data_IF_761990032185
#
_entry.id   IF_761990032185
#
_cell.length_a   1.000
_cell.length_b   1.000
_cell.length_c   1.000
_cell.angle_alpha   90.00
_cell.angle_beta   90.00
_cell.angle_gamma   90.00
#
_symmetry.space_group_name_H-M   'P 1'
#
loop_
_entity.id
_entity.type
_entity.pdbx_description
1 polymer ?
#
# COMPACT_ATOMS: atom_id res chain seq x y z
N UNK A 1 6.22 -20.36 -34.64
CA UNK A 1 6.01 -19.25 -33.68
C UNK A 1 6.95 -19.31 -32.11
N UNK A 2 7.28 -18.57 -32.18
CA UNK A 2 8.40 -18.27 -30.74
C UNK A 2 7.50 -17.20 -29.48
N UNK A 3 7.14 -18.19 -28.59
CA UNK A 3 6.12 -17.63 -27.68
C UNK A 3 7.37 -17.01 -26.94
N UNK A 4 7.21 -15.99 -26.59
CA UNK A 4 8.28 -14.77 -25.98
C UNK A 4 7.75 -15.32 -23.99
N UNK A 5 8.76 -15.11 -23.35
CA UNK A 5 8.31 -15.52 -22.15
C UNK A 5 7.93 -14.65 -21.77
N UNK A 6 6.67 -14.85 -21.05
CA UNK A 6 5.86 -13.98 -20.22
C UNK A 6 6.95 -13.84 -19.09
N UNK A 7 7.36 -12.80 -19.44
CA UNK A 7 8.22 -11.92 -17.99
C UNK A 7 7.41 -12.39 -16.79
N UNK A 8 7.64 -13.34 -15.89
CA UNK A 8 7.19 -13.57 -14.55
C UNK A 8 7.68 -12.08 -13.95
N UNK A 9 6.57 -11.64 -13.92
CA UNK A 9 6.28 -9.98 -12.95
C UNK A 9 6.72 -10.69 -11.38
N UNK A 10 8.06 -10.36 -11.28
CA UNK A 10 8.51 -10.82 -9.69
C UNK A 10 7.92 -10.28 -8.47
N UNK A 11 7.40 -11.06 -7.46
CA UNK A 11 6.93 -10.69 -6.18
C UNK A 11 7.44 -9.92 -5.40
N UNK A 12 7.11 -9.22 -4.37
CA UNK A 12 7.38 -8.43 -3.47
C UNK A 12 6.40 -8.83 -1.93
N UNK A 13 6.25 -9.96 -1.27
CA UNK A 13 5.20 -10.57 -1.03
C UNK A 13 5.14 -9.93 0.39
N UNK A 14 6.44 -8.90 0.97
CA UNK A 14 6.35 -8.70 2.27
C UNK A 14 7.45 -7.30 2.34
N UNK A 15 7.72 -6.75 3.31
CA UNK A 15 8.26 -5.51 3.50
C UNK A 15 9.99 -5.84 3.34
N UNK A 16 10.39 -5.27 2.41
CA UNK A 16 12.11 -5.89 2.09
C UNK A 16 12.20 -6.93 1.27
N UNK A 17 10.94 -7.50 0.62
CA UNK A 17 10.88 -8.37 -0.76
C UNK A 17 11.10 -9.79 -0.15
N UNK A 18 11.12 -10.93 -0.96
CA UNK A 18 11.21 -12.29 -0.81
C UNK A 18 12.17 -12.89 0.30
N UNK A 19 13.48 -12.13 0.07
CA UNK A 19 14.32 -13.17 1.25
C UNK A 19 14.89 -11.60 2.42
N UNK A 20 13.90 -10.44 2.31
CA UNK A 20 14.34 -9.78 3.30
C UNK A 20 15.48 -8.46 3.26
N UNK A 21 15.97 -8.80 2.23
CA UNK A 21 17.62 -8.03 1.56
C UNK A 21 17.04 -6.58 1.13
N UNK A 22 15.92 -6.23 0.23
CA UNK A 22 15.37 -5.14 -0.06
C UNK A 22 16.49 -4.64 -1.26
N UNK A 23 16.86 -5.80 -2.04
CA UNK A 23 17.38 -5.69 -3.09
C UNK A 23 16.29 -6.64 -4.21
N UNK A 24 15.97 -5.65 -5.28
CA UNK A 24 15.42 -6.43 -6.52
C UNK A 24 16.24 -6.21 -8.19
N UNK A 25 16.50 -7.19 -8.02
CA UNK A 25 17.93 -7.82 -9.38
C UNK A 25 17.06 -7.42 -10.95
N UNK A 26 15.74 -7.05 -10.98
CA UNK A 26 15.62 -6.53 -12.34
C UNK A 26 15.81 -4.84 -13.02
N UNK A 27 15.68 -4.78 -13.74
CA UNK A 27 15.72 -3.11 -14.15
C UNK A 27 14.59 -2.18 -13.96
N UNK A 28 15.15 -1.11 -13.20
CA UNK A 28 13.91 -0.28 -12.63
C UNK A 28 14.02 1.22 -13.30
N UNK A 29 12.91 2.10 -13.34
CA UNK A 29 13.25 2.65 -14.23
C UNK A 29 14.08 3.84 -13.45
N UNK A 30 14.91 4.96 -13.80
CA UNK A 30 15.73 5.87 -13.30
C UNK A 30 15.35 7.11 -13.29
N UNK A 31 13.83 7.27 -13.85
CA UNK A 31 12.98 8.74 -13.87
C UNK A 31 11.78 8.24 -14.18
N UNK A 32 10.71 9.29 -13.52
CA UNK A 32 9.52 9.03 -13.34
C UNK A 32 9.08 10.51 -13.31
N UNK A 33 8.08 10.17 -13.57
CA UNK A 33 7.19 12.00 -13.79
C UNK A 33 5.38 11.39 -13.03
N UNK A 34 4.74 12.15 -13.03
CA UNK A 34 3.15 11.72 -13.25
C UNK A 34 2.81 10.95 -14.52
N UNK A 35 3.46 11.24 -15.54
CA UNK A 35 3.04 10.94 -16.99
C UNK A 35 4.29 10.03 -17.77
N UNK A 36 5.32 9.35 -16.55
CA UNK A 36 6.32 8.50 -17.30
C UNK A 36 6.71 7.59 -16.72
N UNK A 37 7.07 6.64 -16.82
CA UNK A 37 7.37 5.49 -15.81
C UNK A 37 6.29 4.97 -15.29
N UNK A 38 4.77 5.45 -14.89
CA UNK A 38 3.80 4.95 -14.08
C UNK A 38 2.72 4.72 -14.68
N UNK A 39 2.33 3.25 -14.70
CA UNK A 39 1.34 2.29 -14.83
C UNK A 39 0.04 2.82 -14.32
N UNK A 40 -0.51 2.76 -13.36
CA UNK A 40 -1.22 3.72 -12.87
C UNK A 40 -0.98 4.06 -11.50
N UNK A 41 -2.01 4.80 -11.06
CA UNK A 41 -1.75 5.81 -9.77
C UNK A 41 -3.47 5.48 -9.53
N UNK A 42 -3.60 5.33 -7.76
CA UNK A 42 -4.83 5.05 -7.33
C UNK A 42 -4.89 6.04 -6.13
N UNK A 43 -5.96 6.30 -5.87
CA UNK A 43 -5.86 6.89 -4.24
C UNK A 43 -6.53 5.93 -3.36
N UNK A 44 -6.07 6.51 -2.35
CA UNK A 44 -6.60 5.11 -1.14
C UNK A 44 -7.15 6.12 0.00
N UNK A 45 -8.22 5.53 0.41
CA UNK A 45 -9.53 5.96 1.60
C UNK A 45 -8.85 6.85 2.44
N UNK A 46 -7.73 7.04 2.72
CA UNK A 46 -7.20 7.65 3.77
C UNK A 46 -5.43 7.36 3.78
N UNK A 47 -4.92 7.86 4.67
CA UNK A 47 -3.26 7.46 4.92
C UNK A 47 -2.87 6.22 5.51
N UNK A 48 -1.64 5.63 4.89
CA UNK A 48 -0.98 4.62 5.99
C UNK A 48 0.40 4.80 5.13
N UNK A 49 1.14 3.54 6.67
CA UNK A 49 2.59 3.79 6.45
C UNK A 49 3.04 2.12 6.18
N UNK A 50 2.44 1.48 5.45
CA UNK A 50 2.20 -0.34 5.16
C UNK A 50 3.10 -0.25 3.77
N UNK A 51 3.98 -0.99 3.88
CA UNK A 51 4.60 -1.09 2.48
C UNK A 51 3.59 -2.05 1.80
N UNK A 52 3.20 -2.09 0.04
CA UNK A 52 2.62 -2.56 -0.07
C UNK A 52 3.30 -3.85 -0.93
N UNK A 53 2.36 -5.30 -0.59
CA UNK A 53 2.64 -6.18 -1.10
C UNK A 53 2.34 -6.54 -2.48
N UNK A 54 3.47 -7.73 -3.19
CA UNK A 54 2.47 -8.05 -4.45
C UNK A 54 2.94 -9.34 -4.84
N UNK A 55 1.71 -10.03 -4.76
CA UNK A 55 1.92 -11.47 -5.04
C UNK A 55 0.80 -11.77 -6.33
N UNK A 56 2.10 -12.70 -7.49
CA UNK A 56 1.04 -12.74 -8.85
C UNK A 56 0.13 -11.12 -9.21
N UNK A 57 -0.82 -11.62 -9.54
CA UNK A 57 -1.41 -10.04 -9.94
C UNK A 57 -2.08 -9.22 -9.37
N UNK A 58 -1.70 -9.99 -7.98
CA UNK A 58 -2.43 -8.87 -6.35
C UNK A 58 -1.28 -7.48 -6.38
N UNK A 59 -1.79 -6.67 -5.97
CA UNK A 59 -1.09 -6.03 -4.93
C UNK A 59 -1.87 -5.15 -3.76
N UNK A 60 -1.35 -5.99 -2.44
CA UNK A 60 -2.26 -5.45 -1.40
C UNK A 60 -1.54 -4.05 -0.40
N UNK A 61 -2.68 -3.38 0.01
CA UNK A 61 -1.98 -2.32 0.71
C UNK A 61 -2.69 -2.40 1.76
N UNK A 62 -2.59 -1.67 3.06
CA UNK A 62 -2.81 -1.11 3.94
C UNK A 62 -3.12 -0.04 4.31
N UNK A 63 -4.53 1.14 4.41
CA UNK A 63 -4.43 1.92 5.30
C UNK A 63 -5.84 2.26 6.21
N UNK A 64 -5.61 3.73 6.69
CA UNK A 64 -6.78 3.75 7.93
C UNK A 64 -7.62 5.07 7.51
N UNK A 65 -9.09 5.23 8.49
CA UNK A 65 -9.78 6.29 8.46
C UNK A 65 -10.01 6.58 10.02
N UNK A 66 -11.14 7.66 10.00
CA UNK A 66 -11.80 8.09 11.39
C UNK A 66 -10.81 8.53 12.07
N UNK A 67 -9.64 8.04 12.37
CA UNK A 67 -8.92 9.02 13.38
C UNK A 67 -7.20 8.91 13.08
N UNK A 68 -6.72 10.20 13.63
CA UNK A 68 -5.17 10.36 13.11
C UNK A 68 -5.17 10.54 12.21
N UNK A 69 -5.32 11.15 11.15
CA UNK A 69 -5.91 11.18 9.55
C UNK A 69 -4.78 12.54 9.63
N UNK A 70 -5.16 13.39 10.01
CA UNK A 70 -4.04 14.84 9.70
C UNK A 70 -3.83 15.30 11.04
N UNK A 71 -3.00 16.62 11.13
CA UNK A 71 -2.56 17.01 12.49
C UNK A 71 -3.74 17.64 13.57
N UNK A 72 -4.57 18.12 12.62
CA UNK A 72 -5.57 18.86 13.26
C UNK A 72 -7.17 17.90 13.60
N UNK A 73 -6.53 16.36 13.56
CA UNK A 73 -7.90 16.14 13.59
C UNK A 73 -8.44 15.25 15.20
N UNK A 74 -9.76 16.02 15.10
CA UNK A 74 -10.58 16.21 16.49
C UNK A 74 -11.23 14.43 16.81
N UNK A 75 -11.48 14.04 15.84
CA UNK A 75 -11.86 12.50 15.80
C UNK A 75 -11.40 11.06 16.98
N UNK A 76 -12.30 10.71 17.43
CA UNK A 76 -11.86 9.90 18.93
C UNK A 76 -11.27 8.03 18.30
N UNK A 77 -10.18 7.88 19.21
CA UNK A 77 -9.63 6.42 18.32
C UNK A 77 -10.72 5.52 18.49
N UNK A 78 -12.01 5.42 18.70
CA UNK A 78 -12.95 4.47 18.63
C UNK A 78 -13.49 4.77 16.93
N UNK A 79 -13.17 5.79 16.27
CA UNK A 79 -13.69 6.06 15.13
C UNK A 79 -12.66 5.45 13.99
N UNK A 80 -11.38 5.03 14.61
CA UNK A 80 -10.55 4.68 13.43
C UNK A 80 -11.11 2.87 13.00
N UNK A 81 -11.06 3.17 11.58
CA UNK A 81 -11.11 2.11 10.49
C UNK A 81 -9.95 1.67 9.64
N UNK A 82 -9.71 0.71 9.87
CA UNK A 82 -8.48 -0.04 9.32
C UNK A 82 -8.63 -0.60 8.01
N UNK A 83 -8.32 -0.33 6.85
CA UNK A 83 -8.44 -0.77 5.84
C UNK A 83 -7.68 -2.00 4.78
N UNK A 84 -7.60 -3.00 4.66
CA UNK A 84 -7.14 -4.00 3.68
C UNK A 84 -7.70 -3.54 2.30
N UNK A 85 -6.40 -2.93 1.30
CA UNK A 85 -7.68 -3.21 -0.26
C UNK A 85 -6.55 -4.25 -1.31
N UNK A 86 -6.79 -4.64 -2.15
CA UNK A 86 -6.24 -5.44 -3.20
C UNK A 86 -6.73 -4.88 -4.48
N UNK A 87 -5.54 -4.38 -4.93
CA UNK A 87 -5.84 -3.97 -6.78
C UNK A 87 -5.03 -5.28 -7.57
N UNK A 88 -5.55 -4.84 -8.87
CA UNK A 88 -5.39 -5.73 -10.04
C UNK A 88 -3.38 -5.33 -9.89
N UNK A 89 -2.74 -6.35 -10.28
CA UNK A 89 -1.43 -5.10 -10.41
C UNK A 89 -1.23 -4.83 -12.11
N UNK A 90 -2.41 -5.09 -13.25
CA UNK A 90 -2.07 -4.77 -14.50
C UNK A 90 -2.64 -3.26 -14.77
N UNK A 91 -3.82 -3.25 -13.63
CA UNK A 91 -4.53 -2.11 -14.10
C UNK A 91 -4.96 -1.10 -13.36
N UNK A 92 -4.53 -1.40 -11.51
CA UNK A 92 -4.69 -0.71 -10.74
C UNK A 92 -6.38 -0.79 -10.55
N UNK A 93 -7.18 -1.58 -11.02
CA UNK A 93 -8.57 -1.72 -10.73
C UNK A 93 -8.19 -2.64 -9.23
N UNK A 94 -9.72 -1.97 -7.88
CA UNK A 94 -9.98 -2.69 -6.81
C UNK A 94 -10.24 -3.66 -7.04
N UNK A 95 -10.24 -4.95 -6.67
CA UNK A 95 -10.49 -5.88 -6.63
C UNK A 95 -11.34 -6.46 -5.62
N UNK A 96 -11.13 -6.19 -4.03
CA UNK A 96 -12.07 -6.00 -3.12
C UNK A 96 -10.99 -5.49 -1.90
N UNK A 97 -12.08 -5.04 -1.34
CA UNK A 97 -11.33 -4.25 0.27
C UNK A 97 -12.04 -5.01 1.07
N UNK A 98 -11.44 -4.96 2.42
CA UNK A 98 -11.67 -5.27 3.79
C UNK A 98 -11.90 -4.57 4.65
N UNK A 99 -12.86 -3.83 5.61
CA UNK A 99 -12.74 -2.45 6.54
C UNK A 99 -12.56 -3.45 7.68
N UNK A 100 -12.14 -2.89 8.91
CA UNK A 100 -12.06 -3.15 10.29
C UNK A 100 -12.24 -2.42 11.29
N UNK A 101 -13.14 -2.28 11.94
CA UNK A 101 -13.49 -0.99 12.94
C UNK A 101 -12.55 -1.70 14.11
N UNK A 102 -12.04 -0.43 14.85
CA UNK A 102 -11.34 -0.71 16.38
C UNK A 102 -12.54 -1.11 17.04
N UNK A 103 -12.32 -2.39 17.88
CA UNK A 103 -13.00 -3.04 19.05
C UNK A 103 -12.37 -2.77 20.42
N UNK A 104 -11.66 -1.89 20.45
CA UNK A 104 -10.81 -1.76 21.92
C UNK A 104 -10.70 -0.03 21.48
N UNK A 105 -10.77 0.76 22.69
CA UNK A 105 -9.87 2.47 22.44
C UNK A 105 -8.57 2.28 22.43
N UNK A 106 -7.33 2.28 21.30
CA UNK A 106 -6.67 2.50 21.60
C UNK A 106 -5.97 3.67 22.05
N UNK A 107 -4.76 3.73 22.90
CA UNK A 107 -4.31 5.01 23.04
C UNK A 107 -4.55 6.04 22.20
N UNK A 108 -4.35 6.88 22.31
CA UNK A 108 -4.33 8.19 21.44
C UNK A 108 -2.93 8.49 21.05
N UNK A 109 -2.45 8.27 19.59
CA UNK A 109 -1.36 8.86 19.00
C UNK A 109 -1.00 9.65 19.66
N UNK A 110 0.50 9.59 20.48
CA UNK A 110 1.40 10.17 20.69
C UNK A 110 2.52 10.30 19.85
N UNK A 111 2.40 11.29 18.70
CA UNK A 111 3.01 11.65 18.01
C UNK A 111 4.45 11.87 18.68
N UNK A 112 5.14 11.39 18.22
CA UNK A 112 6.51 11.84 18.49
C UNK A 112 6.81 13.52 17.76
N UNK A 113 6.82 14.33 18.52
CA UNK A 113 6.64 15.74 17.97
C UNK A 113 8.33 15.65 18.66
N UNK A 114 9.32 15.74 18.05
CA UNK A 114 10.87 16.50 17.80
C UNK A 114 10.25 17.72 17.85
N UNK A 115 10.74 18.27 18.80
CA UNK A 115 10.83 19.99 18.74
C UNK A 115 12.73 20.40 18.02
#
# INVERSE_FOLDING_TARGET
VLLAPLSALADWPRFRGPNGAAVFSGEVPVRWSADENIRWKVDLPGPGSSSPCVVGDLVLVTCYTGYGTTRSDTSRPDDLTRHLLCFDRRSGSLRWQRAVKTRRAEDPYRGMIQE
#
